data_IF_644801668531
#
_entry.id   IF_644801668531
#
_cell.length_a   1.000
_cell.length_b   1.000
_cell.length_c   1.000
_cell.angle_alpha   90.00
_cell.angle_beta   90.00
_cell.angle_gamma   90.00
#
_symmetry.space_group_name_H-M   'P 1'
#
loop_
_entity.id
_entity.type
_entity.pdbx_description
1 polymer ?
#
# COMPACT_ATOMS: atom_id res chain seq x y z
N UNK A 1 -19.69 6.00 9.34
CA UNK A 1 -18.67 6.97 9.39
C UNK A 1 -17.44 5.67 8.79
N UNK A 2 -17.02 6.02 7.69
CA UNK A 2 -15.68 4.83 7.30
C UNK A 2 -14.43 5.61 8.71
N UNK A 3 -14.00 4.74 8.84
CA UNK A 3 -13.34 4.50 9.87
C UNK A 3 -11.54 5.22 8.49
N UNK A 4 -11.61 6.68 8.47
CA UNK A 4 -10.11 7.02 7.58
C UNK A 4 -9.03 6.71 7.96
N UNK A 5 -8.72 6.02 7.54
CA UNK A 5 -7.32 5.26 7.73
C UNK A 5 -6.11 6.42 8.29
N UNK A 6 -5.92 7.07 9.56
CA UNK A 6 -5.38 7.85 10.23
C UNK A 6 -3.37 7.44 10.09
N UNK A 7 -3.21 6.46 9.76
CA UNK A 7 -1.82 6.53 9.33
C UNK A 7 -1.27 6.52 7.65
N UNK A 8 -2.44 6.87 6.83
CA UNK A 8 -2.32 6.80 5.52
C UNK A 8 -2.30 8.39 5.51
N UNK A 9 -3.32 9.02 6.32
CA UNK A 9 -3.23 10.53 6.86
C UNK A 9 -2.11 11.40 7.27
N UNK A 10 -1.40 10.69 8.26
CA UNK A 10 0.01 10.67 8.76
C UNK A 10 1.03 10.78 7.46
N UNK A 11 1.17 10.01 6.46
CA UNK A 11 1.69 9.39 5.85
C UNK A 11 1.64 10.85 4.19
N UNK A 12 0.61 11.43 4.04
CA UNK A 12 -0.02 12.34 3.68
C UNK A 12 0.04 11.34 2.01
N UNK A 13 -0.55 10.60 2.17
CA UNK A 13 -1.09 9.53 1.16
C UNK A 13 -2.66 8.97 0.82
N UNK A 14 -3.24 9.42 0.13
CA UNK A 14 -4.76 9.02 -0.22
C UNK A 14 -4.46 7.32 -0.25
N UNK A 15 -5.94 7.38 -0.08
CA UNK A 15 -5.88 5.41 -0.11
C UNK A 15 -6.13 5.14 -1.96
N UNK A 16 -6.00 6.13 -2.65
CA UNK A 16 -6.07 6.14 -4.74
C UNK A 16 -4.91 5.79 -4.58
N UNK A 17 -3.71 6.87 -4.48
CA UNK A 17 -2.47 6.98 -4.27
C UNK A 17 -1.51 5.72 -3.94
N UNK A 18 -2.31 5.11 -2.16
CA UNK A 18 -1.53 4.22 -1.73
C UNK A 18 -1.95 2.85 -2.66
N UNK A 19 -2.95 2.46 -3.68
CA UNK A 19 -3.13 1.33 -4.75
C UNK A 19 -2.53 1.53 -5.94
N UNK A 20 -2.29 3.02 -6.14
CA UNK A 20 -1.35 3.28 -7.09
C UNK A 20 -0.26 2.83 -7.26
N UNK A 21 0.49 3.00 -6.39
CA UNK A 21 2.08 3.05 -5.93
C UNK A 21 1.82 1.80 -5.49
N UNK A 22 1.39 0.86 -4.81
CA UNK A 22 1.30 -0.51 -4.75
C UNK A 22 1.39 -1.32 -5.75
N UNK A 23 0.40 -1.19 -6.47
CA UNK A 23 -0.02 -1.57 -8.29
C UNK A 23 1.33 -1.85 -8.82
N UNK A 24 1.83 -0.45 -9.02
CA UNK A 24 3.01 -0.43 -10.05
C UNK A 24 4.03 -1.03 -9.71
N UNK A 25 4.46 -0.95 -7.77
CA UNK A 25 5.04 -2.11 -7.55
C UNK A 25 5.49 -3.51 -7.91
N UNK A 26 4.10 -3.96 -7.69
CA UNK A 26 3.90 -5.35 -8.40
C UNK A 26 3.96 -5.46 -9.91
N UNK A 27 3.93 -4.44 -11.00
CA UNK A 27 3.76 -4.57 -12.03
C UNK A 27 5.18 -4.35 -12.48
N UNK A 28 5.79 -3.81 -11.81
CA UNK A 28 7.36 -3.24 -12.59
C UNK A 28 8.63 -3.66 -11.37
N UNK A 29 8.53 -3.50 -10.37
CA UNK A 29 9.49 -3.86 -9.34
C UNK A 29 9.07 -5.30 -8.60
N UNK A 30 7.79 -5.78 -8.55
CA UNK A 30 8.07 -6.92 -7.91
C UNK A 30 8.22 -8.73 -8.40
N UNK A 31 9.94 -9.15 -8.40
CA UNK A 31 10.18 -10.01 -8.96
C UNK A 31 9.80 -11.49 -8.50
N UNK A 32 9.61 -11.35 -7.38
CA UNK A 32 9.12 -13.10 -6.47
C UNK A 32 7.50 -13.13 -6.49
N UNK A 33 7.08 -14.25 -6.25
CA UNK A 33 5.69 -14.57 -5.99
C UNK A 33 5.08 -13.82 -4.45
N UNK A 34 6.15 -14.10 -3.42
CA UNK A 34 5.94 -13.52 -2.87
C UNK A 34 5.66 -12.14 -2.07
N UNK A 35 6.59 -11.63 -2.93
CA UNK A 35 6.21 -9.79 -2.74
C UNK A 35 4.82 -9.25 -3.50
N UNK A 36 4.56 -10.22 -4.80
CA UNK A 36 3.49 -10.09 -5.69
C UNK A 36 2.40 -10.31 -4.45
N UNK A 37 2.39 -11.02 -4.03
CA UNK A 37 0.82 -11.74 -2.78
C UNK A 37 1.22 -10.60 -1.99
N UNK A 38 1.86 -10.13 -1.07
CA UNK A 38 2.05 -9.14 -0.13
C UNK A 38 1.80 -8.35 -0.66
N UNK A 39 2.17 -7.47 -1.45
CA UNK A 39 1.37 -6.15 -2.36
C UNK A 39 0.49 -6.64 -2.05
N UNK A 40 -0.55 -7.71 -3.21
CA UNK A 40 -2.26 -7.82 -3.27
C UNK A 40 -3.02 -8.00 -1.13
N UNK A 41 -2.28 -8.09 -0.51
CA UNK A 41 -2.94 -8.29 0.52
C UNK A 41 -2.96 -7.04 1.08
N UNK A 42 -1.80 -6.16 0.44
CA UNK A 42 -1.79 -4.38 1.02
C UNK A 42 -2.98 -4.18 0.80
N UNK A 43 -3.12 -4.26 -0.79
CA UNK A 43 -4.08 -3.34 -1.58
C UNK A 43 -5.56 -3.84 -0.86
N UNK A 44 -5.90 -5.29 -0.58
CA UNK A 44 -6.76 -5.30 0.10
C UNK A 44 -6.96 -4.64 1.44
N UNK A 45 -6.21 -4.85 2.30
CA UNK A 45 -6.23 -4.16 3.33
C UNK A 45 -6.37 -2.42 3.50
N UNK A 46 -6.06 -2.03 2.60
CA UNK A 46 -5.95 -0.32 1.97
C UNK A 46 -7.56 -0.32 1.45
N UNK A 47 -7.63 -1.21 1.00
CA UNK A 47 -9.31 -0.92 0.65
C UNK A 47 -10.38 -1.11 1.82
N UNK A 48 -10.08 -1.96 2.52
CA UNK A 48 -11.31 -2.67 3.78
C UNK A 48 -10.81 -1.29 4.88
N UNK A 49 -9.81 -0.53 4.49
CA UNK A 49 -9.88 0.79 5.45
C UNK A 49 -9.03 0.07 7.26
N UNK A 50 -8.38 -0.96 6.77
CA UNK A 50 -7.47 -2.04 7.89
C UNK A 50 -6.40 -2.13 7.84
N UNK A 51 -6.08 -0.74 7.06
CA UNK A 51 -4.02 -0.87 6.86
C UNK A 51 -3.13 -0.70 8.22
N UNK A 52 -2.48 -1.24 8.39
CA UNK A 52 -1.86 -1.29 9.53
C UNK A 52 -0.32 -0.14 9.07
N UNK A 53 0.20 0.13 10.08
CA UNK A 53 1.52 0.44 10.24
C UNK A 53 2.88 0.08 9.48
N UNK A 54 2.67 -1.24 9.18
CA UNK A 54 3.41 -2.15 8.50
C UNK A 54 3.18 -2.08 7.14
N UNK A 55 1.87 -1.77 6.76
CA UNK A 55 1.66 -1.75 5.43
C UNK A 55 1.43 -0.51 4.92
N UNK A 56 1.63 0.53 5.48
CA UNK A 56 2.49 2.45 5.57
C UNK A 56 3.91 2.00 4.94
N UNK A 57 4.67 1.41 5.92
CA UNK A 57 5.38 1.77 5.87
C UNK A 57 6.71 0.74 4.66
N UNK A 58 5.63 0.05 3.94
CA UNK A 58 5.74 -1.06 2.56
C UNK A 58 5.27 0.16 1.81
N UNK A 59 3.95 0.31 1.64
CA UNK A 59 3.87 1.60 0.71
C UNK A 59 5.38 2.43 0.54
N UNK A 60 5.38 3.30 1.42
CA UNK A 60 6.31 4.08 1.68
C UNK A 60 7.49 3.76 0.90
N UNK A 61 7.93 2.58 1.03
CA UNK A 61 9.20 1.93 0.51
C UNK A 61 8.62 1.36 -1.10
N UNK A 62 7.92 0.90 -1.28
CA UNK A 62 7.35 1.48 -3.28
C UNK A 62 7.28 2.35 -3.15
N UNK A 63 7.06 3.39 -2.98
CA UNK A 63 7.02 5.01 -3.59
C UNK A 63 8.77 5.22 -3.87
N UNK A 64 9.24 4.85 -2.71
CA UNK A 64 10.74 5.41 -3.37
C UNK A 64 11.39 4.54 -4.22
N UNK A 65 10.67 3.18 -4.50
CA UNK A 65 11.60 2.67 -5.73
C UNK A 65 11.15 2.52 -6.95
N UNK A 66 9.82 3.36 -6.84
CA UNK A 66 9.32 4.05 -8.44
C UNK A 66 10.05 5.08 -9.04
#
# INVERSE_FOLDING_TARGET
MGYFNVELMKAEITQEEAIYIVTNYIQRIADNKADKLYAAEVIERVHNEDSSTKDIDFIIRCRKML
#
